data_IF_994653428856
#
_entry.id   IF_994653428856
#
_cell.length_a   1.000
_cell.length_b   1.000
_cell.length_c   1.000
_cell.angle_alpha   90.00
_cell.angle_beta   90.00
_cell.angle_gamma   90.00
#
_symmetry.space_group_name_H-M   'P 1'
#
loop_
_entity.id
_entity.type
_entity.pdbx_description
1 polymer ?
#
# COMPACT_ATOMS: atom_id res chain seq x y z
N UNK A 1 -5.10 2.25 9.41
CA UNK A 1 -4.12 2.55 10.49
C UNK A 1 -4.09 3.90 9.91
N UNK A 2 -3.79 4.83 11.14
CA UNK A 2 -3.98 6.13 10.92
C UNK A 2 -4.43 7.20 9.85
N UNK A 3 -5.02 6.85 8.67
CA UNK A 3 -5.85 7.46 7.48
C UNK A 3 -4.83 8.38 7.05
N UNK A 4 -3.34 8.41 7.02
CA UNK A 4 -2.47 9.38 6.42
C UNK A 4 -1.34 8.89 6.25
N UNK A 5 -0.47 9.48 5.06
CA UNK A 5 0.78 8.50 5.16
C UNK A 5 1.87 9.16 6.44
N UNK A 6 2.55 8.52 6.36
CA UNK A 6 3.69 8.40 7.44
C UNK A 6 4.46 9.88 7.48
N UNK A 7 4.99 10.40 6.03
CA UNK A 7 5.88 11.50 5.82
C UNK A 7 4.48 12.41 4.72
N UNK A 8 3.97 12.85 5.50
CA UNK A 8 3.36 14.43 4.99
C UNK A 8 3.88 16.08 5.73
N UNK A 9 3.88 16.45 4.77
CA UNK A 9 4.01 17.79 5.01
C UNK A 9 3.02 18.88 4.28
N UNK A 10 2.79 20.50 4.63
CA UNK A 10 2.16 20.83 3.56
C UNK A 10 2.76 21.50 2.03
N UNK A 11 4.02 20.88 1.86
CA UNK A 11 4.54 20.98 0.22
C UNK A 11 5.68 19.77 -0.16
N UNK A 12 5.44 19.95 -1.09
CA UNK A 12 6.32 18.46 -1.79
C UNK A 12 7.76 18.54 -0.99
N UNK A 13 8.60 19.46 -1.35
CA UNK A 13 9.98 19.46 -0.68
C UNK A 13 9.89 19.22 0.62
N UNK A 14 9.37 19.77 1.39
CA UNK A 14 9.22 19.65 3.06
C UNK A 14 8.89 17.89 3.18
N UNK A 15 7.95 17.56 2.04
CA UNK A 15 7.81 15.97 2.40
C UNK A 15 8.97 15.43 2.01
N UNK A 16 9.70 15.69 0.84
CA UNK A 16 10.95 15.07 0.90
C UNK A 16 12.00 15.12 1.63
N UNK A 17 12.04 16.17 2.21
CA UNK A 17 12.80 16.41 3.22
C UNK A 17 12.38 15.38 4.37
N UNK A 18 11.13 15.10 4.76
CA UNK A 18 10.90 14.20 5.72
C UNK A 18 11.41 12.70 5.34
N UNK A 19 10.65 12.01 4.15
CA UNK A 19 11.54 10.93 3.53
C UNK A 19 12.78 10.93 3.99
N UNK A 20 13.99 11.71 3.63
CA UNK A 20 15.49 11.55 3.66
C UNK A 20 15.60 11.90 4.91
N UNK A 21 14.79 12.47 6.17
CA UNK A 21 15.03 12.10 7.78
C UNK A 21 14.98 10.56 8.15
N UNK A 22 14.04 9.66 7.16
CA UNK A 22 13.93 8.46 7.63
C UNK A 22 12.71 7.90 8.40
N UNK A 23 12.25 6.75 8.32
CA UNK A 23 11.11 6.18 9.10
C UNK A 23 11.17 6.38 10.88
N UNK A 24 13.03 6.26 11.06
CA UNK A 24 13.05 6.10 12.38
C UNK A 24 13.08 7.67 13.20
N UNK A 25 12.90 9.05 12.78
CA UNK A 25 12.65 10.08 12.99
C UNK A 25 11.02 10.31 12.85
N UNK A 26 10.49 9.41 12.62
CA UNK A 26 8.59 9.60 12.19
C UNK A 26 8.30 9.33 13.75
N UNK A 27 7.51 10.30 14.46
CA UNK A 27 6.78 9.63 15.64
C UNK A 27 5.21 8.76 15.23
N UNK A 28 5.61 7.54 15.07
CA UNK A 28 4.44 6.73 14.78
C UNK A 28 3.77 6.46 16.11
N UNK A 29 2.68 7.00 16.53
CA UNK A 29 1.75 6.63 17.67
C UNK A 29 1.41 5.27 17.81
N UNK A 30 2.23 4.66 18.43
CA UNK A 30 2.28 3.38 18.83
C UNK A 30 0.78 2.75 19.96
N UNK A 31 0.15 3.98 20.21
CA UNK A 31 -1.03 3.32 20.86
C UNK A 31 -2.16 2.96 19.88
N UNK A 32 -2.19 3.83 19.00
CA UNK A 32 -2.81 3.24 17.62
C UNK A 32 -2.97 2.12 16.91
N UNK A 33 -1.51 2.06 16.33
CA UNK A 33 -1.20 1.14 14.92
C UNK A 33 -0.63 -0.01 16.22
N UNK A 34 0.00 -0.29 17.21
CA UNK A 34 0.22 -1.35 18.03
C UNK A 34 1.79 -1.85 17.41
N UNK A 35 3.04 -2.51 18.96
CA UNK A 35 4.37 -2.39 18.61
C UNK A 35 5.01 -2.87 17.15
N UNK A 36 3.96 -4.36 17.28
CA UNK A 36 4.63 -5.00 16.18
C UNK A 36 4.05 -4.74 14.55
N UNK A 37 3.32 -3.74 14.52
CA UNK A 37 2.89 -3.00 13.44
C UNK A 37 4.10 -1.73 12.92
N UNK A 38 4.34 -1.11 14.41
CA UNK A 38 5.05 -0.05 13.67
C UNK A 38 6.53 -0.56 13.38
N UNK A 39 7.01 -1.44 14.36
CA UNK A 39 8.44 -2.52 13.78
C UNK A 39 7.88 -3.19 12.51
N UNK A 40 7.42 -3.42 11.88
CA UNK A 40 7.04 -3.60 10.30
C UNK A 40 7.52 -2.68 9.60
N UNK A 41 7.18 -1.44 10.19
CA UNK A 41 6.73 -0.31 8.95
C UNK A 41 8.23 0.38 8.70
N UNK A 42 8.74 0.41 9.98
CA UNK A 42 10.47 0.50 10.41
C UNK A 42 11.38 -0.10 9.74
N UNK A 43 10.81 -1.47 9.76
CA UNK A 43 11.95 -2.85 8.41
C UNK A 43 11.64 -2.17 7.32
N UNK A 44 10.06 -2.27 6.54
CA UNK A 44 10.39 -2.02 5.83
C UNK A 44 10.47 -0.40 4.93
N UNK A 45 10.55 0.38 5.52
CA UNK A 45 10.78 1.71 5.26
C UNK A 45 12.19 2.24 5.65
N UNK A 46 13.26 1.28 5.96
CA UNK A 46 14.54 1.20 6.19
C UNK A 46 15.44 2.47 4.93
N UNK A 47 16.29 3.49 5.20
CA UNK A 47 16.70 3.84 4.07
C UNK A 47 17.67 3.14 3.10
N UNK A 48 18.61 2.88 3.75
CA UNK A 48 19.37 1.48 2.43
C UNK A 48 18.46 1.03 2.23
N UNK A 49 18.27 1.11 1.08
CA UNK A 49 17.37 -0.43 0.14
C UNK A 49 17.61 -2.23 0.39
N UNK A 50 19.10 -1.80 0.68
CA UNK A 50 19.37 -3.28 0.93
C UNK A 50 18.83 -4.12 2.08
N UNK A 51 18.72 -3.27 3.20
CA UNK A 51 18.15 -3.38 5.03
C UNK A 51 16.76 -3.35 5.08
N UNK A 52 16.29 -3.06 4.21
CA UNK A 52 14.65 -3.14 3.68
C UNK A 52 14.03 -4.38 4.04
N UNK A 53 13.37 -4.83 4.89
CA UNK A 53 13.03 -6.31 5.26
C UNK A 53 12.22 -6.68 3.55
N UNK A 54 12.66 -7.56 2.66
CA UNK A 54 12.28 -8.25 1.55
C UNK A 54 12.70 -8.38 1.27
N UNK A 55 14.17 -6.82 0.91
CA UNK A 55 15.14 -7.19 -0.17
C UNK A 55 16.29 -8.70 0.78
N UNK A 56 16.75 -9.16 1.75
CA UNK A 56 17.55 -9.94 2.01
C UNK A 56 17.69 -11.47 1.31
N UNK A 57 18.38 -12.39 1.43
CA UNK A 57 18.31 -13.48 0.78
C UNK A 57 16.59 -14.60 0.89
N UNK A 58 15.91 -14.04 1.94
CA UNK A 58 14.50 -14.43 1.94
C UNK A 58 13.38 -13.74 1.74
N UNK A 59 13.78 -13.08 0.80
CA UNK A 59 12.76 -12.30 0.40
C UNK A 59 11.35 -11.59 0.96
N UNK A 60 9.82 -12.00 0.32
CA UNK A 60 9.04 -11.89 0.81
C UNK A 60 9.12 -12.83 1.79
N UNK A 61 9.27 -14.04 2.00
CA UNK A 61 9.24 -15.01 3.07
C UNK A 61 9.69 -14.04 4.49
N UNK A 62 10.80 -13.38 4.70
CA UNK A 62 10.84 -12.56 5.95
C UNK A 62 9.83 -11.43 6.14
N UNK A 63 9.14 -11.11 5.15
CA UNK A 63 7.46 -10.45 5.59
C UNK A 63 6.45 -10.99 6.06
N UNK A 64 6.22 -12.36 5.56
CA UNK A 64 5.56 -13.49 5.94
C UNK A 64 5.80 -13.98 7.67
N UNK A 65 7.31 -13.98 8.09
CA UNK A 65 7.50 -14.48 9.23
C UNK A 65 7.69 -13.32 9.97
N UNK A 66 7.38 -12.38 9.61
CA UNK A 66 7.56 -11.09 10.81
C UNK A 66 6.47 -11.34 11.59
N UNK A 67 6.13 -10.75 12.86
CA UNK A 67 5.71 -10.84 14.52
C UNK A 67 4.48 -9.90 13.84
N UNK A 68 4.10 -9.42 13.58
CA UNK A 68 2.58 -8.61 12.57
C UNK A 68 1.70 -9.55 12.49
N UNK A 69 2.12 -10.50 11.84
CA UNK A 69 1.78 -11.74 11.01
C UNK A 69 1.62 -12.58 11.61
N UNK A 70 1.95 -12.97 12.73
CA UNK A 70 1.93 -14.23 13.52
C UNK A 70 0.50 -14.71 13.62
N UNK A 71 0.56 -15.91 13.77
CA UNK A 71 -1.21 -16.60 13.38
C UNK A 71 -2.05 -15.91 12.02
N UNK A 72 -1.34 -15.39 11.35
CA UNK A 72 -2.18 -15.24 9.78
C UNK A 72 -1.99 -16.14 9.16
N UNK A 73 -3.21 -16.62 8.08
CA UNK A 73 -3.13 -17.44 7.89
C UNK A 73 -3.00 -17.72 6.51
N UNK A 74 -1.79 -17.54 5.95
CA UNK A 74 -1.27 -17.14 4.42
C UNK A 74 -1.98 -18.33 3.49
N UNK A 75 -2.21 -19.25 3.63
CA UNK A 75 -2.45 -20.60 2.77
C UNK A 75 -4.18 -20.32 2.69
N UNK A 76 -4.97 -19.90 3.84
CA UNK A 76 -6.06 -19.64 3.29
C UNK A 76 -6.68 -18.82 2.81
N UNK A 77 -5.10 -17.76 2.97
CA UNK A 77 -5.81 -16.33 1.92
C UNK A 77 -5.04 -16.97 0.47
N UNK A 78 -4.38 -17.34 0.15
CA UNK A 78 -4.17 -17.98 -1.24
C UNK A 78 -5.47 -18.84 -1.48
N UNK A 79 -5.99 -19.68 -1.05
CA UNK A 79 -6.72 -21.09 -1.42
C UNK A 79 -8.50 -20.18 -1.19
N UNK A 80 -8.45 -18.76 -0.41
CA UNK A 80 -9.55 -17.66 -0.75
C UNK A 80 -10.50 -18.45 0.37
N UNK A 81 -9.70 -19.07 1.29
CA UNK A 81 -10.78 -19.55 2.35
C UNK A 81 -11.11 -18.50 3.69
N UNK A 82 -10.10 -17.73 3.99
CA UNK A 82 -10.40 -16.90 4.66
C UNK A 82 -11.47 -15.46 4.66
N UNK A 83 -11.81 -15.36 5.56
CA UNK A 83 -13.02 -14.44 5.52
C UNK A 83 -12.42 -13.02 5.48
N UNK A 84 -13.01 -12.21 4.46
CA UNK A 84 -12.30 -10.74 4.54
C UNK A 84 -12.91 -10.31 5.65
N UNK A 85 -12.15 -9.01 6.17
CA UNK A 85 -12.43 -8.21 7.26
C UNK A 85 -13.78 -7.07 5.95
N UNK A 86 -13.71 -7.12 5.74
CA UNK A 86 -14.85 -6.00 4.79
C UNK A 86 -15.52 -6.52 3.65
N UNK A 87 -16.71 -7.01 4.04
CA UNK A 87 -17.65 -7.61 2.34
C UNK A 87 -18.38 -6.34 1.77
N UNK A 88 -18.05 -5.60 0.65
CA UNK A 88 -18.52 -4.94 0.06
C UNK A 88 -20.19 -5.62 -0.52
N UNK A 89 -20.86 -5.10 -0.60
CA UNK A 89 -22.25 -4.98 -0.87
C UNK A 89 -22.16 -4.93 -2.50
N UNK A 90 -22.58 -6.29 -3.15
CA UNK A 90 -22.49 -5.67 -4.79
C UNK A 90 -23.73 -6.97 -5.06
N UNK A 91 -24.48 -6.01 -6.10
CA UNK A 91 -26.08 -6.63 -6.32
C UNK A 91 -25.76 -7.34 -7.41
N UNK A 92 -25.33 -6.79 -8.81
CA UNK A 92 -25.40 -7.55 -9.85
C UNK A 92 -23.86 -6.73 -10.55
N UNK A 93 -23.79 -7.34 -11.97
CA UNK A 93 -22.19 -7.05 -12.24
C UNK A 93 -22.08 -6.36 -12.83
N UNK A 94 -23.26 -4.82 -13.07
CA UNK A 94 -23.07 -4.01 -13.21
C UNK A 94 -23.40 -2.70 -12.46
N UNK A 95 -23.40 -3.26 -10.59
CA UNK A 95 -23.22 -2.33 -9.71
C UNK A 95 -22.12 -1.67 -9.42
N UNK A 96 -22.62 -0.22 -9.46
CA UNK A 96 -20.88 0.72 -9.36
C UNK A 96 -21.20 1.31 -8.08
N UNK A 97 -22.14 0.71 -7.11
CA UNK A 97 -22.30 1.59 -5.82
C UNK A 97 -21.66 1.32 -4.97
N UNK A 98 -20.63 0.88 -5.25
CA UNK A 98 -18.90 1.36 -4.21
C UNK A 98 -17.93 1.96 -4.51
N UNK A 99 -18.21 2.76 -5.83
CA UNK A 99 -17.62 3.72 -6.58
C UNK A 99 -18.07 5.21 -6.40
N UNK A 100 -17.15 6.22 -6.49
CA UNK A 100 -17.51 7.51 -6.48
C UNK A 100 -18.37 8.10 -8.09
N UNK A 101 -19.53 8.81 -7.77
CA UNK A 101 -20.40 9.34 -8.90
C UNK A 101 -19.38 10.33 -10.07
N UNK A 102 -19.01 9.64 -11.49
CA UNK A 102 -18.29 11.10 -11.89
C UNK A 102 -18.87 11.30 -13.14
N UNK A 103 -19.51 12.63 -13.52
CA UNK A 103 -20.12 12.78 -15.05
C UNK A 103 -18.97 12.25 -16.13
N UNK A 104 -20.29 11.68 -17.09
CA UNK A 104 -19.59 11.25 -18.75
C UNK A 104 -18.54 12.18 -18.95
N UNK A 105 -17.55 11.45 -19.37
CA UNK A 105 -16.60 12.68 -19.76
C UNK A 105 -16.90 12.44 -21.44
N UNK A 106 -16.42 14.12 -21.97
CA UNK A 106 -16.89 14.25 -23.20
C UNK A 106 -15.98 14.69 -24.30
N UNK A 107 -14.45 14.65 -23.61
CA UNK A 107 -13.39 15.11 -23.79
C UNK A 107 -13.06 13.71 -25.50
N UNK A 108 -12.19 14.38 -26.36
CA UNK A 108 -11.76 13.77 -27.67
C UNK A 108 -10.55 13.44 -27.67
N UNK A 109 -9.68 13.34 -27.14
CA UNK A 109 -8.41 13.77 -27.15
C UNK A 109 -7.84 13.73 -28.94
N UNK A 110 -6.63 14.64 -28.99
CA UNK A 110 -6.16 13.94 -30.63
C UNK A 110 -5.65 12.64 -31.03
N UNK A 111 -5.98 12.31 -32.54
CA UNK A 111 -5.51 11.55 -33.17
C UNK A 111 -3.62 11.36 -32.78
N UNK A 112 -3.21 10.26 -32.29
CA UNK A 112 -1.97 10.32 -31.71
C UNK A 112 -1.27 8.26 -33.39
N UNK A 113 -0.33 8.50 -33.77
CA UNK A 113 -0.16 8.35 -34.99
C UNK A 113 1.40 7.80 -34.88
N UNK A 114 2.03 7.85 -33.66
CA UNK A 114 3.44 7.81 -33.35
C UNK A 114 3.71 6.18 -33.43
N UNK A 115 2.63 4.94 -33.09
CA UNK A 115 3.03 3.99 -33.01
C UNK A 115 3.54 3.19 -31.95
N UNK A 116 3.51 4.16 -30.83
CA UNK A 116 3.70 3.58 -29.83
C UNK A 116 3.09 2.62 -29.17
N UNK A 117 2.15 2.53 -29.22
CA UNK A 117 0.67 1.58 -29.54
C UNK A 117 0.52 0.49 -30.18
N UNK A 118 1.36 0.06 -31.22
CA UNK A 118 1.07 -0.92 -32.41
C UNK A 118 0.88 -2.62 -31.55
N UNK A 119 1.09 -2.61 -30.53
CA UNK A 119 1.08 -3.50 -29.67
C UNK A 119 -0.32 -4.30 -28.83
N UNK A 120 -1.05 -3.11 -28.47
CA UNK A 120 -2.30 -2.79 -27.54
C UNK A 120 -2.87 -3.36 -27.93
#
# INVERSE_FOLDING_TARGET
MLGRPPFQASDPMKTYTLILKGVDALEIPNRRIGKTATALVKKLCRDNPGERLGSGSGGVNDIRKHRWFMGFDWEGLRSRVLKAPILPKVSNPADVTNFDNYPPDQDVPPDEFSGWDEGF
#
